data_IF_831648255765
#
_entry.id   IF_831648255765
#
_cell.length_a   1.000
_cell.length_b   1.000
_cell.length_c   1.000
_cell.angle_alpha   90.00
_cell.angle_beta   90.00
_cell.angle_gamma   90.00
#
_symmetry.space_group_name_H-M   'P 1'
#
loop_
_entity.id
_entity.type
_entity.pdbx_description
1 polymer ?
#
# COMPACT_ATOMS: atom_id res chain seq x y z
N UNK A 1 2.39 -15.36 -6.02
CA UNK A 1 2.50 -15.50 -6.96
C UNK A 1 3.43 -14.78 -8.31
N UNK A 2 4.26 -15.51 -8.92
CA UNK A 2 5.40 -14.40 -9.67
C UNK A 2 4.75 -13.54 -10.32
N UNK A 3 3.63 -13.54 -10.92
CA UNK A 3 2.83 -12.33 -11.73
C UNK A 3 2.31 -11.24 -11.05
N UNK A 4 2.08 -11.42 -9.56
CA UNK A 4 1.72 -10.33 -8.84
C UNK A 4 2.74 -9.43 -8.67
N UNK A 5 2.43 -8.04 -8.77
CA UNK A 5 3.37 -7.01 -8.61
C UNK A 5 2.91 -5.66 -7.43
N UNK A 6 1.85 -6.01 -7.15
CA UNK A 6 1.55 -4.62 -6.58
C UNK A 6 0.45 -5.39 -5.25
N UNK A 7 0.40 -4.96 -4.19
CA UNK A 7 -0.85 -6.35 -3.17
C UNK A 7 -1.38 -4.72 -2.60
N UNK A 8 -2.91 -4.29 -2.90
CA UNK A 8 -3.66 -3.21 -2.35
C UNK A 8 -4.23 -3.59 -0.98
N UNK A 9 -4.12 -3.06 0.02
CA UNK A 9 -4.28 -3.97 1.45
C UNK A 9 -4.66 -3.05 2.33
N UNK A 10 -5.54 -2.95 3.06
CA UNK A 10 -6.09 -1.51 4.62
C UNK A 10 -4.79 -1.73 5.31
N UNK A 11 -3.46 -2.46 5.32
CA UNK A 11 -2.17 -2.13 6.03
C UNK A 11 -2.48 -2.88 7.32
N UNK A 12 -3.21 -3.71 7.60
CA UNK A 12 -3.56 -4.89 8.62
C UNK A 12 -2.05 -6.43 9.26
N UNK A 13 -1.39 -5.66 10.17
CA UNK A 13 -0.01 -6.63 10.28
C UNK A 13 0.37 -7.79 9.46
N UNK A 14 -0.93 -8.71 9.49
CA UNK A 14 -0.64 -10.16 8.57
C UNK A 14 -0.35 -9.87 7.06
N UNK A 15 -1.11 -8.88 6.62
CA UNK A 15 -0.66 -8.96 5.05
C UNK A 15 0.54 -8.09 4.79
N UNK A 16 0.84 -6.77 5.64
CA UNK A 16 2.41 -6.29 5.68
C UNK A 16 3.36 -7.33 5.52
N UNK A 17 2.90 -8.22 6.22
CA UNK A 17 3.69 -9.50 6.95
C UNK A 17 4.25 -10.77 5.59
N UNK A 18 2.59 -10.75 5.34
CA UNK A 18 2.93 -11.61 3.70
C UNK A 18 3.40 -10.87 2.13
N UNK A 19 3.07 -9.44 2.76
CA UNK A 19 3.60 -8.91 1.25
C UNK A 19 5.51 -8.72 1.21
N UNK A 20 5.59 -8.27 3.02
CA UNK A 20 7.21 -8.35 2.99
C UNK A 20 7.85 -9.76 2.57
N UNK A 21 7.14 -10.54 2.83
CA UNK A 21 8.09 -11.77 2.89
C UNK A 21 7.69 -12.43 1.20
N UNK A 22 6.64 -11.84 0.47
CA UNK A 22 6.66 -12.00 -1.19
C UNK A 22 7.76 -10.90 -1.75
N UNK A 23 8.36 -9.79 -1.23
CA UNK A 23 8.89 -9.23 -2.09
C UNK A 23 7.52 -8.46 -2.68
N UNK A 24 6.60 -7.99 -2.45
CA UNK A 24 5.73 -7.20 -3.01
C UNK A 24 5.30 -6.07 -2.60
N UNK A 25 5.69 -4.88 -2.65
CA UNK A 25 5.23 -3.56 -2.85
C UNK A 25 3.51 -3.32 -2.65
N UNK A 26 3.60 -2.34 -1.59
CA UNK A 26 2.57 -2.64 -1.15
C UNK A 26 1.64 -0.86 -1.56
N UNK A 27 0.13 -0.79 -2.16
CA UNK A 27 -0.87 0.09 -2.29
C UNK A 27 -1.72 -0.26 -0.52
N UNK A 28 -1.47 1.24 0.71
CA UNK A 28 -2.06 0.84 1.95
C UNK A 28 -3.06 1.75 2.02
N UNK A 29 -4.55 1.45 2.29
CA UNK A 29 -5.92 2.52 2.41
C UNK A 29 -6.56 2.24 4.02
N UNK A 30 -5.83 2.55 4.53
CA UNK A 30 -5.50 2.33 6.17
C UNK A 30 -7.21 2.98 6.47
N UNK A 31 -7.46 2.25 7.67
CA UNK A 31 -9.28 2.38 8.19
C UNK A 31 -9.11 2.73 9.57
N UNK A 32 -8.68 1.69 10.43
CA UNK A 32 -8.84 1.36 11.77
C UNK A 32 -7.22 1.37 12.24
N UNK A 33 -7.10 1.88 14.20
CA UNK A 33 -6.48 1.37 14.72
C UNK A 33 -4.77 1.33 14.48
N UNK A 34 -4.40 -0.11 14.37
CA UNK A 34 -2.82 -0.14 14.29
C UNK A 34 -2.14 -0.05 12.72
N UNK A 35 -2.99 -0.14 11.80
CA UNK A 35 -3.35 0.34 10.39
C UNK A 35 -2.48 1.03 9.56
N UNK A 36 -2.49 2.18 10.18
CA UNK A 36 -2.02 3.70 10.03
C UNK A 36 -0.65 3.92 10.32
N UNK A 37 -0.41 3.08 11.64
CA UNK A 37 1.08 3.02 12.01
C UNK A 37 2.19 1.89 11.26
N UNK A 38 1.59 0.38 11.04
CA UNK A 38 1.44 -0.46 10.37
C UNK A 38 2.02 0.53 8.30
N UNK A 39 0.84 1.04 7.95
CA UNK A 39 1.07 1.98 6.62
C UNK A 39 2.00 2.64 6.68
N UNK A 40 2.21 3.16 7.63
CA UNK A 40 3.60 4.41 7.85
C UNK A 40 4.59 3.55 7.91
N UNK A 41 4.95 2.34 8.15
CA UNK A 41 6.27 1.55 8.58
C UNK A 41 6.41 1.46 7.19
N UNK A 42 5.60 0.88 6.69
CA UNK A 42 5.79 0.70 5.09
C UNK A 42 6.43 1.28 4.32
N UNK A 43 5.71 2.71 4.04
CA UNK A 43 5.97 4.12 3.38
C UNK A 43 7.69 4.33 3.94
N UNK A 44 7.67 4.38 5.40
CA UNK A 44 8.96 4.47 5.85
C UNK A 44 10.38 3.52 5.59
N UNK A 45 9.90 2.44 5.23
CA UNK A 45 11.14 1.23 4.65
C UNK A 45 11.04 1.54 3.23
N UNK A 46 10.69 2.35 2.50
CA UNK A 46 10.29 2.70 1.18
C UNK A 46 9.66 1.20 0.19
N UNK A 47 8.79 0.89 0.59
CA UNK A 47 8.26 -0.53 -0.10
C UNK A 47 6.43 -0.28 0.23
N UNK A 48 6.17 0.72 0.52
CA UNK A 48 4.74 0.93 0.34
C UNK A 48 4.10 2.53 0.43
N UNK A 49 3.14 2.83 -0.32
CA UNK A 49 2.52 3.83 -0.78
C UNK A 49 1.07 3.67 0.35
N UNK A 50 0.89 4.99 1.41
CA UNK A 50 -0.38 5.23 1.89
C UNK A 50 -1.22 5.96 1.52
N UNK A 51 -2.80 5.82 0.96
CA UNK A 51 -3.83 6.20 0.25
C UNK A 51 -4.78 6.61 1.55
N UNK A 52 -4.96 7.84 1.44
CA UNK A 52 -5.78 8.58 2.93
C UNK A 52 -7.25 7.98 2.50
N UNK A 53 -8.06 7.24 2.90
CA UNK A 53 -9.26 6.92 3.06
C UNK A 53 -10.46 8.12 2.55
N UNK A 54 -10.31 8.91 3.61
CA UNK A 54 -10.71 10.16 2.65
C UNK A 54 -11.22 11.19 1.80
N UNK A 55 -9.50 10.95 1.19
CA UNK A 55 -9.25 11.84 -0.08
C UNK A 55 -10.02 11.01 -1.24
N UNK A 56 -10.22 9.49 -0.78
CA UNK A 56 -10.61 8.88 -2.15
C UNK A 56 -11.87 9.16 -2.65
N UNK A 57 -13.00 9.59 -1.87
CA UNK A 57 -14.10 10.28 -2.25
C UNK A 57 -14.11 10.97 -3.47
N UNK A 58 -13.31 12.14 -3.14
CA UNK A 58 -13.04 13.75 -3.66
C UNK A 58 -12.24 13.21 -4.83
N UNK A 59 -11.13 12.38 -5.02
CA UNK A 59 -9.80 12.37 -5.15
C UNK A 59 -9.75 10.45 -5.72
N UNK A 60 -10.66 9.88 -6.74
CA UNK A 60 -10.30 8.56 -7.07
C UNK A 60 -9.05 8.25 -7.73
N UNK A 61 -8.01 9.21 -8.25
CA UNK A 61 -7.35 9.03 -9.38
C UNK A 61 -5.67 9.15 -8.21
N UNK A 62 -5.91 9.43 -7.10
CA UNK A 62 -4.86 9.02 -6.14
C UNK A 62 -4.35 7.41 -6.16
N UNK A 63 -5.21 6.24 -6.03
CA UNK A 63 -4.99 4.66 -6.33
C UNK A 63 -3.95 4.68 -7.44
N UNK A 64 -5.08 5.34 -8.66
CA UNK A 64 -3.91 5.19 -9.99
C UNK A 64 -2.56 6.03 -10.25
N UNK A 65 -2.55 6.90 -9.70
CA UNK A 65 -1.27 7.57 -9.21
C UNK A 65 -0.16 6.95 -8.33
N UNK A 66 -0.63 6.50 -7.26
CA UNK A 66 0.28 5.45 -6.60
C UNK A 66 0.44 3.48 -7.04
N UNK A 67 -0.32 3.39 -8.24
CA UNK A 67 0.19 2.36 -8.74
C UNK A 67 0.72 2.29 -10.07
N UNK A 68 0.77 3.65 -10.72
CA UNK A 68 1.59 4.26 -11.54
C UNK A 68 3.28 4.32 -10.80
N UNK A 69 3.30 5.15 -9.72
CA UNK A 69 4.20 5.44 -9.46
C UNK A 69 5.50 3.99 -8.82
N UNK A 70 4.79 2.92 -8.12
CA UNK A 70 5.12 1.57 -8.00
C UNK A 70 5.71 0.86 -9.76
N UNK A 71 4.20 0.69 -10.53
CA UNK A 71 4.83 0.08 -11.54
C UNK A 71 5.69 0.99 -12.71
N UNK A 72 6.01 2.53 -12.21
CA UNK A 72 7.13 3.19 -13.78
C UNK A 72 8.05 2.97 -13.16
N UNK A 73 8.62 2.09 -11.76
CA UNK A 73 10.47 2.22 -11.17
C UNK A 73 10.63 1.10 -11.64
N UNK A 74 9.71 0.02 -12.55
CA UNK A 74 9.96 -1.35 -12.53
C UNK A 74 10.30 -1.46 -14.46
#
# INVERSE_FOLDING_TARGET
HPRLQVFITHGGYNSIMEAARSAVPLITIPFYFDQIRNSRAAEMNGWGIPVNRFSLRDNPDAVYQALHAITSDT
#
